data_IF_483611259478
#
_entry.id   IF_483611259478
#
_cell.length_a   1.000
_cell.length_b   1.000
_cell.length_c   1.000
_cell.angle_alpha   90.00
_cell.angle_beta   90.00
_cell.angle_gamma   90.00
#
_symmetry.space_group_name_H-M   'P 1'
#
loop_
_entity.id
_entity.type
_entity.pdbx_description
1 polymer ?
#
# COMPACT_ATOMS: atom_id res chain seq x y z
N UNK A 1 1.10 3.01 10.42
CA UNK A 1 -0.06 2.64 9.52
C UNK A 1 0.65 1.26 8.59
N UNK A 2 -0.18 0.53 8.42
CA UNK A 2 0.04 -0.80 7.52
C UNK A 2 -1.07 -1.19 6.41
N UNK A 3 -0.56 -0.83 5.14
CA UNK A 3 -1.42 -1.05 3.88
C UNK A 3 -0.71 -2.10 3.29
N UNK A 4 -2.29 -3.07 3.29
CA UNK A 4 -2.16 -4.33 1.79
C UNK A 4 -2.37 -3.74 0.62
N UNK A 5 -1.63 -4.23 0.02
CA UNK A 5 -1.93 -3.67 -1.47
C UNK A 5 -2.03 -4.60 -2.69
N UNK A 6 -3.29 -4.82 -3.15
CA UNK A 6 -3.51 -5.74 -4.40
C UNK A 6 -3.51 -4.98 -5.70
N UNK A 7 -2.56 -4.92 -6.08
CA UNK A 7 -2.13 -4.62 -7.58
C UNK A 7 -2.21 -4.99 -8.78
N UNK A 8 -2.88 -3.84 -9.25
CA UNK A 8 -3.65 -4.05 -11.34
C UNK A 8 -2.96 -3.18 -11.93
N UNK A 9 -3.13 -3.47 -13.00
CA UNK A 9 -1.75 -2.72 -14.28
C UNK A 9 -2.75 -0.73 -13.80
N UNK A 10 -3.89 -0.77 -13.93
CA UNK A 10 -4.29 0.48 -13.77
C UNK A 10 -4.79 0.96 -12.65
N UNK A 11 -5.12 0.47 -11.57
CA UNK A 11 -5.64 0.51 -10.71
C UNK A 11 -4.82 -0.35 -9.12
N UNK A 12 -5.05 -0.05 -7.69
CA UNK A 12 -4.49 -0.83 -6.85
C UNK A 12 -5.84 -0.75 -5.56
N UNK A 13 -6.12 -2.01 -5.21
CA UNK A 13 -6.85 -1.91 -4.50
C UNK A 13 -6.24 -2.19 -2.60
N UNK A 14 -6.55 -1.33 -1.69
CA UNK A 14 -5.68 -1.22 -0.74
C UNK A 14 -6.47 -1.84 0.67
N UNK A 15 -5.93 -2.63 1.21
CA UNK A 15 -6.92 -2.50 2.82
C UNK A 15 -5.75 -1.90 4.02
N UNK A 16 -6.28 -0.48 4.67
CA UNK A 16 -5.23 0.15 5.50
C UNK A 16 -5.38 -0.42 7.06
N UNK A 17 -4.66 -0.19 7.72
CA UNK A 17 -4.72 -0.17 9.12
C UNK A 17 -4.18 0.88 9.75
N UNK A 18 -4.87 2.03 10.40
CA UNK A 18 -4.16 2.64 11.59
C UNK A 18 -3.87 2.23 12.99
N UNK A 19 -2.48 1.56 13.55
CA UNK A 19 -1.97 1.51 14.45
C UNK A 19 -2.48 2.25 16.11
N UNK A 20 -2.26 3.79 15.44
CA UNK A 20 -2.76 4.34 16.67
C UNK A 20 -3.53 4.33 17.45
N UNK A 21 -4.98 4.77 16.71
CA UNK A 21 -6.15 4.56 16.76
C UNK A 21 -7.03 3.10 16.33
N UNK A 22 -6.46 2.26 16.03
CA UNK A 22 -7.40 1.02 15.80
C UNK A 22 -8.01 1.20 14.45
N UNK A 23 -8.08 2.28 13.87
CA UNK A 23 -9.30 2.33 12.53
C UNK A 23 -8.78 1.85 11.17
N UNK A 24 -9.30 1.20 10.54
CA UNK A 24 -9.38 0.74 8.97
C UNK A 24 -9.66 0.55 8.06
N UNK A 25 -9.87 0.22 7.12
CA UNK A 25 -10.95 0.62 5.89
C UNK A 25 -10.14 -0.05 4.50
N UNK A 26 -10.99 0.55 3.39
CA UNK A 26 -10.49 -0.43 2.00
C UNK A 26 -10.49 0.69 1.60
N UNK A 27 -10.20 0.95 0.01
CA UNK A 27 -10.01 1.99 -1.07
C UNK A 27 -9.51 1.32 -2.14
N UNK A 28 -10.15 1.79 -3.38
CA UNK A 28 -9.53 1.47 -4.91
C UNK A 28 -8.69 2.90 -5.12
N UNK A 29 -7.71 2.78 -5.58
CA UNK A 29 -6.95 3.23 -6.11
C UNK A 29 -6.73 3.93 -7.89
N UNK A 30 -6.95 4.50 -8.10
CA UNK A 30 -6.14 4.77 -9.83
C UNK A 30 -5.14 5.04 -10.06
N UNK A 31 -4.23 4.81 -11.02
CA UNK A 31 -2.95 4.64 -11.76
C UNK A 31 -2.76 5.77 -12.67
N UNK A 32 -4.25 5.75 -13.49
CA UNK A 32 -3.96 6.51 -14.32
C UNK A 32 -3.69 8.62 -14.28
N UNK A 33 -4.40 8.45 -13.01
CA UNK A 33 -4.58 9.93 -12.81
C UNK A 33 -4.35 10.72 -11.14
N UNK A 34 -3.04 9.57 -10.95
CA UNK A 34 -2.10 10.04 -9.87
C UNK A 34 -2.95 10.27 -8.75
N UNK A 35 -4.28 9.31 -8.59
CA UNK A 35 -4.61 9.20 -7.30
C UNK A 35 -3.46 8.56 -6.21
N UNK A 36 -3.44 7.50 -6.67
CA UNK A 36 -2.01 6.79 -5.88
C UNK A 36 -1.43 7.12 -5.24
N UNK A 37 -0.40 7.69 -6.41
CA UNK A 37 0.54 8.44 -5.71
C UNK A 37 0.45 9.55 -4.99
N UNK A 38 -0.40 10.86 -5.33
CA UNK A 38 -0.85 11.77 -4.37
C UNK A 38 -0.97 11.42 -2.83
N UNK A 39 -2.13 10.24 -2.92
CA UNK A 39 -2.24 9.67 -1.07
C UNK A 39 -1.31 9.30 -0.55
N UNK A 40 -0.44 8.33 -1.35
CA UNK A 40 1.14 7.66 -0.57
C UNK A 40 2.00 9.08 -0.40
N UNK A 41 2.21 10.22 -1.08
CA UNK A 41 3.00 11.66 -0.69
C UNK A 41 1.97 12.24 0.13
N UNK A 42 1.11 12.43 0.12
CA UNK A 42 0.41 13.00 1.34
C UNK A 42 0.48 12.36 2.66
N UNK A 43 0.85 10.93 2.38
CA UNK A 43 1.01 10.30 3.85
C UNK A 43 2.41 10.73 4.36
N UNK A 44 2.92 10.80 3.22
CA UNK A 44 4.73 11.17 3.97
C UNK A 44 4.54 12.25 4.25
N UNK A 45 4.04 13.42 3.52
CA UNK A 45 3.84 14.68 3.94
C UNK A 45 3.72 15.00 5.36
N UNK A 46 2.33 14.13 6.10
CA UNK A 46 1.93 14.28 7.18
C UNK A 46 2.86 13.56 8.29
N UNK A 47 3.93 12.90 7.86
CA UNK A 47 4.80 12.26 8.26
C UNK A 47 4.15 10.76 8.94
N UNK A 48 3.56 10.13 8.94
CA UNK A 48 2.79 9.15 9.16
C UNK A 48 3.75 8.02 8.45
N UNK A 49 4.67 6.94 9.56
CA UNK A 49 5.20 5.96 9.37
C UNK A 49 4.24 4.77 8.58
N UNK A 50 4.42 4.29 7.67
CA UNK A 50 3.78 3.50 6.57
C UNK A 50 4.40 2.66 6.33
N UNK A 51 4.06 0.93 6.26
CA UNK A 51 4.69 -0.32 6.09
C UNK A 51 3.29 -0.51 4.62
N UNK A 52 4.45 -1.15 3.97
CA UNK A 52 3.33 -1.63 2.81
C UNK A 52 3.90 -3.10 2.24
N UNK A 53 2.46 -4.40 2.82
CA UNK A 53 2.55 -5.22 2.10
C UNK A 53 2.05 -5.55 0.79
N UNK A 54 2.58 -5.94 -0.35
CA UNK A 54 2.27 -6.31 -1.56
C UNK A 54 2.95 -7.57 -2.18
N UNK A 55 2.13 -8.09 -3.25
CA UNK A 55 2.44 -9.50 -4.04
C UNK A 55 3.23 -8.78 -4.96
N UNK A 56 4.13 -10.01 -4.85
CA UNK A 56 5.40 -9.31 -6.39
C UNK A 56 4.68 -9.33 -7.82
N UNK A 57 4.80 -8.38 -8.44
CA UNK A 57 4.29 -8.84 -10.18
C UNK A 57 5.38 -7.91 -10.94
N UNK A 58 5.37 -8.39 -12.25
CA UNK A 58 6.35 -7.85 -13.16
C UNK A 58 6.04 -6.46 -13.38
N UNK A 59 4.53 -6.01 -13.20
CA UNK A 59 4.68 -4.65 -13.45
C UNK A 59 4.18 -3.01 -12.73
N UNK A 60 4.93 -3.39 -11.60
CA UNK A 60 4.71 -2.58 -10.02
C UNK A 60 6.02 -1.69 -9.87
N UNK A 61 7.05 -2.07 -10.93
CA UNK A 61 8.23 -1.05 -10.58
C UNK A 61 8.53 0.52 -10.55
N UNK A 62 7.36 1.11 -10.85
CA UNK A 62 6.86 2.68 -10.77
C UNK A 62 6.59 2.79 -9.19
N UNK A 63 5.81 1.70 -8.81
CA UNK A 63 4.81 2.32 -7.31
C UNK A 63 5.91 1.79 -6.59
N UNK A 64 6.84 0.47 -6.93
CA UNK A 64 7.78 0.46 -5.94
C UNK A 64 9.17 1.59 -5.85
N UNK A 65 9.34 2.29 -7.06
CA UNK A 65 10.08 2.61 -6.97
C UNK A 65 9.72 4.08 -6.02
N UNK A 66 8.79 4.57 -5.70
CA UNK A 66 7.69 5.76 -5.38
C UNK A 66 7.84 5.30 -4.14
N UNK A 67 7.70 4.25 -3.51
CA UNK A 67 7.69 3.45 -1.82
C UNK A 67 9.02 3.74 -1.91
N UNK A 68 10.02 3.82 -2.47
CA UNK A 68 11.58 3.80 -2.34
C UNK A 68 11.64 5.09 -1.68
N UNK A 69 11.17 6.22 -2.47
CA UNK A 69 11.73 7.48 -2.62
C UNK A 69 11.18 8.02 -1.36
N UNK A 70 9.73 7.67 -1.07
CA UNK A 70 9.67 8.57 0.28
C UNK A 70 9.61 7.62 1.38
N UNK A 71 10.59 7.04 1.39
CA UNK A 71 11.25 6.15 2.60
C UNK A 71 10.00 5.29 3.23
N UNK A 72 9.23 4.36 2.18
CA UNK A 72 8.46 3.68 3.11
C UNK A 72 9.19 1.89 3.26
N UNK A 73 8.30 1.43 4.63
CA UNK A 73 9.17 -0.27 4.39
C UNK A 73 8.04 -0.96 3.39
N UNK A 74 8.68 -1.46 2.36
CA UNK A 74 7.97 -2.87 1.52
C UNK A 74 8.40 -3.95 1.63
N UNK A 75 7.52 -4.49 2.03
CA UNK A 75 7.45 -5.73 2.26
C UNK A 75 6.41 -7.07 0.62
N UNK A 76 7.44 -7.31 0.22
CA UNK A 76 7.27 -7.98 -0.79
C UNK A 76 7.48 -9.85 -0.84
N UNK A 77 5.69 -10.40 -1.46
CA UNK A 77 5.67 -11.59 -0.67
C UNK A 77 5.43 -11.88 -2.41
N UNK A 78 5.39 -13.21 -2.54
CA UNK A 78 5.08 -14.31 -2.98
C UNK A 78 3.95 -15.33 -2.80
N UNK A 79 3.31 -15.63 -4.16
CA UNK A 79 2.12 -16.39 -3.58
C UNK A 79 2.02 -17.34 -2.64
N UNK A 80 3.45 -18.06 -2.81
CA UNK A 80 3.62 -19.33 -2.15
C UNK A 80 3.60 -18.54 -0.12
N UNK A 81 4.06 -17.57 -0.32
CA UNK A 81 4.26 -17.58 1.30
C UNK A 81 3.58 -15.95 1.33
N UNK A 82 2.26 -15.73 0.86
CA UNK A 82 1.55 -14.72 1.05
C UNK A 82 1.16 -14.79 2.64
N UNK A 83 0.95 -13.57 2.84
CA UNK A 83 0.70 -13.12 4.40
C UNK A 83 -0.18 -12.35 4.38
N UNK A 84 -1.56 -12.50 4.92
CA UNK A 84 -2.76 -11.75 5.06
C UNK A 84 -1.92 -10.70 5.78
N UNK A 85 -2.62 -9.50 5.15
CA UNK A 85 -2.50 -7.99 6.19
C UNK A 85 -3.33 -7.84 7.10
N UNK A 86 -2.93 -7.75 8.11
CA UNK A 86 -4.35 -7.34 9.62
C UNK A 86 -5.04 -6.60 9.12
N UNK A 87 -6.33 -7.69 9.69
CA UNK A 87 -7.75 -7.99 8.93
C UNK A 87 -8.44 -6.70 10.02
N UNK A 88 -9.35 -5.84 9.28
CA UNK A 88 -10.39 -5.27 10.04
C UNK A 88 -11.88 -6.20 10.25
N UNK A 89 -11.82 -6.67 9.45
CA UNK A 89 -13.21 -7.31 9.13
C UNK A 89 -13.41 -7.74 11.01
N UNK A 90 -14.77 -8.46 11.13
CA UNK A 90 -15.07 -9.19 12.14
C UNK A 90 -16.65 -9.52 11.56
#
# INVERSE_FOLDING_TARGET
MIIGVDYHPSFQAIAFFVEETGECGERELNHSDGEAERLYRDLQQKGIRVRVGMEATGYSRWFERLLAELGFEVWMVTRLTRVDPPTCFR
#
